data_IF_014936156924
#
_entry.id   IF_014936156924
#
_cell.length_a   1.000
_cell.length_b   1.000
_cell.length_c   1.000
_cell.angle_alpha   90.00
_cell.angle_beta   90.00
_cell.angle_gamma   90.00
#
_symmetry.space_group_name_H-M   'P 1'
#
loop_
_entity.id
_entity.type
_entity.pdbx_description
1 polymer ?
#
# COMPACT_ATOMS: atom_id res chain seq x y z
N UNK A 1 -35.04 17.20 -44.90
CA UNK A 1 -33.68 16.82 -45.08
C UNK A 1 -32.67 17.35 -44.17
N UNK A 2 -32.89 18.63 -43.67
CA UNK A 2 -31.81 19.15 -42.42
C UNK A 2 -32.02 18.53 -41.59
N UNK A 3 -33.42 18.61 -40.83
CA UNK A 3 -33.34 18.09 -39.33
C UNK A 3 -32.57 16.37 -39.23
N UNK A 4 -33.14 15.49 -40.25
CA UNK A 4 -32.48 14.42 -40.64
C UNK A 4 -31.29 14.38 -40.76
N UNK A 5 -30.39 14.91 -41.07
CA UNK A 5 -28.93 15.12 -41.03
C UNK A 5 -28.11 15.30 -39.65
N UNK A 6 -28.73 16.30 -38.93
CA UNK A 6 -28.52 16.88 -37.50
C UNK A 6 -29.06 15.60 -36.50
N UNK A 7 -30.18 15.12 -36.93
CA UNK A 7 -30.03 13.63 -35.81
C UNK A 7 -29.27 12.46 -36.41
N UNK A 8 -28.92 12.18 -37.26
CA UNK A 8 -28.17 11.52 -37.68
C UNK A 8 -26.51 12.12 -37.29
N UNK A 9 -26.12 13.12 -37.42
CA UNK A 9 -24.57 13.77 -36.67
C UNK A 9 -24.75 13.89 -35.16
N UNK A 10 -25.87 13.76 -34.61
CA UNK A 10 -26.36 13.92 -33.08
C UNK A 10 -25.94 12.33 -32.43
N UNK A 11 -26.33 11.52 -33.14
CA UNK A 11 -26.45 10.03 -32.96
C UNK A 11 -25.27 9.42 -32.87
N UNK A 12 -24.63 10.06 -34.14
CA UNK A 12 -22.56 9.59 -34.36
C UNK A 12 -21.53 10.74 -33.38
N UNK A 13 -22.33 11.76 -32.92
CA UNK A 13 -21.87 12.55 -31.55
C UNK A 13 -21.88 11.63 -30.27
N UNK A 14 -22.89 10.93 -29.82
CA UNK A 14 -23.22 10.62 -28.31
C UNK A 14 -22.28 9.35 -28.47
N UNK A 15 -22.55 8.47 -30.28
CA UNK A 15 -21.78 7.15 -29.73
C UNK A 15 -20.07 7.41 -29.99
N UNK A 16 -19.53 8.43 -30.20
CA UNK A 16 -18.29 8.75 -29.69
C UNK A 16 -17.93 9.46 -28.81
N UNK A 17 -18.77 10.06 -27.85
CA UNK A 17 -18.80 10.53 -26.48
C UNK A 17 -19.04 9.22 -25.47
N UNK A 18 -19.17 8.16 -25.89
CA UNK A 18 -20.33 6.91 -25.62
C UNK A 18 -19.15 6.31 -25.23
N UNK A 19 -17.72 6.28 -25.74
CA UNK A 19 -16.53 5.41 -25.38
C UNK A 19 -16.17 5.94 -23.29
N UNK A 20 -16.90 5.11 -23.02
CA UNK A 20 -16.98 5.05 -21.64
C UNK A 20 -15.79 5.17 -21.04
N UNK A 21 -15.00 6.29 -20.21
CA UNK A 21 -13.96 6.34 -19.56
C UNK A 21 -14.50 5.48 -18.41
N UNK A 22 -14.76 4.11 -18.71
CA UNK A 22 -14.72 2.76 -17.86
C UNK A 22 -13.03 2.56 -17.44
N UNK A 23 -12.42 3.09 -15.88
CA UNK A 23 -11.28 2.53 -15.29
C UNK A 23 -11.41 1.00 -16.00
N UNK A 24 -10.59 0.64 -16.26
CA UNK A 24 -10.05 -1.58 -16.48
C UNK A 24 -10.19 -1.51 -15.00
N UNK A 25 -10.97 -3.14 -15.23
CA UNK A 25 -11.81 -3.63 -13.96
C UNK A 25 -10.14 -3.95 -13.52
N UNK A 26 -9.97 -3.79 -12.26
CA UNK A 26 -8.40 -4.16 -11.60
C UNK A 26 -9.80 -5.75 -10.85
N UNK A 27 -9.04 -6.66 -11.50
CA UNK A 27 -8.47 -8.11 -11.84
C UNK A 27 -7.20 -8.89 -10.92
N UNK A 28 -6.51 -8.15 -10.40
CA UNK A 28 -5.57 -8.77 -10.09
C UNK A 28 -4.89 -7.50 -9.02
N UNK A 29 -4.28 -8.18 -8.02
CA UNK A 29 -3.66 -7.58 -6.97
C UNK A 29 -2.46 -8.38 -6.30
N UNK A 30 -1.20 -7.17 -6.11
CA UNK A 30 -0.22 -7.97 -6.07
C UNK A 30 -0.15 -7.90 -4.30
N UNK A 31 0.80 -9.03 -3.68
CA UNK A 31 1.25 -8.65 -2.34
C UNK A 31 2.64 -9.22 -1.79
N UNK A 32 3.70 -8.36 -1.41
CA UNK A 32 4.83 -9.13 -1.15
C UNK A 32 5.03 -9.75 0.05
N UNK A 33 5.38 -10.65 0.17
CA UNK A 33 5.27 -11.68 1.66
C UNK A 33 6.51 -12.18 1.81
N UNK A 34 7.10 -12.47 3.07
CA UNK A 34 8.38 -13.32 3.17
C UNK A 34 7.89 -14.77 3.55
N UNK A 35 6.58 -15.23 3.64
CA UNK A 35 6.40 -16.46 3.56
C UNK A 35 6.04 -16.95 2.03
N UNK A 36 6.41 -18.53 1.88
CA UNK A 36 5.79 -19.38 1.10
C UNK A 36 4.89 -20.35 0.95
N UNK A 37 4.26 -20.12 -0.45
CA UNK A 37 3.07 -20.16 -0.52
C UNK A 37 2.39 -21.73 0.03
N UNK A 38 3.00 -22.51 0.89
CA UNK A 38 2.71 -23.66 1.70
C UNK A 38 2.23 -22.97 2.95
N UNK A 39 2.85 -21.93 3.31
CA UNK A 39 2.60 -21.08 4.77
C UNK A 39 1.06 -20.35 4.50
N UNK A 40 0.70 -19.82 3.75
CA UNK A 40 -0.23 -19.61 2.78
C UNK A 40 -1.48 -20.30 3.37
N UNK A 41 -1.09 -21.33 2.39
CA UNK A 41 -1.90 -22.81 2.22
C UNK A 41 -2.63 -22.80 3.45
N UNK A 42 -1.45 -23.25 4.33
CA UNK A 42 -1.71 -23.66 5.41
C UNK A 42 -2.51 -22.83 7.08
N UNK A 43 -2.11 -21.36 6.84
CA UNK A 43 -2.81 -20.41 7.34
C UNK A 43 -4.13 -19.67 6.71
N UNK A 44 -4.72 -21.26 5.71
CA UNK A 44 -5.85 -20.21 5.11
C UNK A 44 -6.07 -19.27 4.32
N UNK A 45 -4.48 -18.28 4.27
CA UNK A 45 -4.87 -17.67 3.45
C UNK A 45 -4.03 -16.16 3.72
N UNK A 46 -4.46 -14.79 4.04
CA UNK A 46 -4.03 -14.04 4.28
C UNK A 46 -4.67 -13.69 5.21
N UNK A 47 -4.23 -13.93 6.95
CA UNK A 47 -4.90 -13.52 7.95
C UNK A 47 -4.34 -11.53 8.44
N UNK A 48 -5.18 -11.04 8.65
CA UNK A 48 -4.53 -9.30 9.27
C UNK A 48 -4.25 -9.81 10.43
N UNK A 49 -3.51 -8.69 10.93
CA UNK A 49 -3.04 -8.75 12.40
C UNK A 49 -4.18 -8.69 13.92
N UNK A 50 -4.96 -7.98 13.25
CA UNK A 50 -5.67 -7.73 14.49
C UNK A 50 -7.44 -6.99 13.72
N UNK A 51 -8.19 -6.37 14.41
CA UNK A 51 -9.27 -5.61 14.45
C UNK A 51 -9.51 -4.49 14.01
N UNK A 52 -8.27 -3.42 14.30
CA UNK A 52 -8.53 -2.13 14.27
C UNK A 52 -8.99 -1.52 12.79
N UNK A 53 -9.39 -1.41 12.25
CA UNK A 53 -9.99 -0.64 11.09
C UNK A 53 -9.84 0.53 10.72
N UNK A 54 -8.89 1.40 11.66
CA UNK A 54 -8.12 2.64 11.34
C UNK A 54 -7.36 2.61 9.91
N UNK A 55 -7.54 2.92 8.64
CA UNK A 55 -6.70 2.62 7.75
C UNK A 55 -6.31 3.88 7.42
N UNK A 56 -5.94 5.46 8.00
CA UNK A 56 -4.44 5.94 8.75
C UNK A 56 -3.85 5.51 8.90
N UNK A 57 -3.78 5.00 10.29
CA UNK A 57 -2.83 3.95 11.29
C UNK A 57 -2.34 3.01 10.61
N UNK A 58 -2.84 2.10 9.69
CA UNK A 58 -2.42 0.72 8.92
C UNK A 58 -1.46 1.28 7.67
N UNK A 59 -2.02 2.30 7.09
CA UNK A 59 -0.80 3.15 5.93
C UNK A 59 0.33 3.83 6.49
N UNK A 60 0.50 4.40 7.76
CA UNK A 60 1.44 5.04 7.98
C UNK A 60 2.25 3.91 9.33
N UNK A 61 1.72 2.58 9.36
CA UNK A 61 2.38 1.81 10.15
C UNK A 61 2.61 2.14 11.17
N UNK A 62 1.91 2.73 12.18
CA UNK A 62 1.88 3.27 13.27
C UNK A 62 1.80 2.15 14.34
N UNK A 63 2.70 1.51 14.59
CA UNK A 63 2.76 0.97 15.68
C UNK A 63 3.53 1.34 17.26
N UNK A 64 2.67 2.09 18.42
CA UNK A 64 3.28 2.51 19.11
C UNK A 64 3.40 1.24 20.04
N UNK A 65 4.38 1.33 20.28
CA UNK A 65 5.19 -0.09 21.23
C UNK A 65 4.09 -0.02 22.53
N UNK A 66 3.48 -0.98 22.67
CA UNK A 66 2.68 -0.92 24.46
C UNK A 66 1.64 -1.01 24.56
N UNK A 67 0.67 -0.81 23.40
CA UNK A 67 -0.98 -1.33 22.69
C UNK A 67 -1.05 -2.38 22.28
N UNK A 68 -1.90 -2.96 22.59
CA UNK A 68 -2.09 -4.55 22.17
C UNK A 68 -3.58 -3.91 21.14
N UNK A 69 -3.78 -3.14 21.33
CA UNK A 69 -5.39 -1.89 20.91
C UNK A 69 -4.53 -1.17 19.65
N UNK A 70 -4.41 -2.08 18.52
CA UNK A 70 -4.42 -0.82 17.59
C UNK A 70 -3.91 -2.32 16.34
N UNK A 71 -3.60 -3.38 16.59
CA UNK A 71 -3.54 -4.13 15.34
C UNK A 71 -4.08 -4.36 14.20
N UNK A 72 -3.58 -3.56 12.86
CA UNK A 72 -5.11 -3.64 12.00
C UNK A 72 -5.77 -4.59 11.20
N UNK A 73 -6.41 -4.10 10.78
CA UNK A 73 -8.03 -5.21 10.37
C UNK A 73 -7.91 -5.73 8.60
N UNK A 74 -6.78 -4.68 8.07
CA UNK A 74 -6.21 -5.13 6.70
C UNK A 74 -4.89 -5.90 6.57
N UNK A 75 -5.09 -6.07 5.44
CA UNK A 75 -3.99 -6.99 4.58
C UNK A 75 -3.45 -6.22 3.24
N UNK A 76 -2.30 -5.18 3.31
CA UNK A 76 -2.05 -4.53 2.45
C UNK A 76 -1.53 -5.18 1.05
N UNK A 77 -2.29 -4.66 -0.40
CA UNK A 77 -1.81 -5.54 -1.48
C UNK A 77 -1.50 -3.88 -1.98
N UNK A 78 -1.32 -4.13 -3.81
CA UNK A 78 -1.39 -2.86 -4.57
C UNK A 78 -1.08 -3.31 -6.08
N UNK A 79 -2.29 -2.03 -6.62
CA UNK A 79 -1.96 -2.65 -8.23
C UNK A 79 -0.78 -3.12 -9.10
N UNK A 80 -0.42 -2.15 -8.18
CA UNK A 80 1.22 -2.35 -8.79
C UNK A 80 2.10 -3.21 -8.72
N UNK A 81 2.90 -3.80 -9.20
CA UNK A 81 3.50 -5.35 -9.53
C UNK A 81 4.70 -4.89 -9.16
N UNK A 82 5.21 -4.12 -9.72
CA UNK A 82 6.74 -2.91 -9.28
C UNK A 82 6.69 -2.61 -8.11
N UNK A 83 5.65 -2.13 -7.48
CA UNK A 83 5.89 -1.20 -6.40
C UNK A 83 6.01 -2.78 -5.55
N UNK A 84 5.49 -3.82 -5.68
CA UNK A 84 5.42 -4.60 -4.73
C UNK A 84 6.62 -5.36 -4.84
N UNK A 85 7.32 -5.50 -5.25
CA UNK A 85 9.19 -6.23 -6.19
C UNK A 85 9.98 -4.97 -5.32
N UNK A 86 10.16 -3.49 -6.09
CA UNK A 86 10.61 -2.89 -5.25
C UNK A 86 10.70 -2.79 -3.30
N UNK A 87 9.20 -3.23 -2.87
CA UNK A 87 8.99 -3.32 -1.20
C UNK A 87 9.67 -4.50 -0.87
N UNK A 88 9.79 -5.70 -2.05
CA UNK A 88 10.53 -6.63 -1.30
C UNK A 88 12.06 -6.70 -1.30
N UNK A 89 12.15 -6.27 -2.68
CA UNK A 89 13.93 -5.73 -2.63
C UNK A 89 14.59 -5.13 -1.24
N UNK A 90 13.71 -3.43 -0.67
CA UNK A 90 13.94 -2.84 -0.06
C UNK A 90 13.71 -3.47 1.76
N UNK A 91 13.41 -4.13 1.70
CA UNK A 91 12.48 -4.71 2.92
C UNK A 91 13.62 -5.18 3.81
N UNK A 92 14.47 -6.24 3.24
CA UNK A 92 15.64 -6.81 4.04
C UNK A 92 17.00 -6.70 3.38
N UNK A 93 17.85 -6.01 4.58
CA UNK A 93 19.43 -6.28 4.53
C UNK A 93 20.17 -7.24 4.03
N UNK A 94 19.44 -8.32 4.57
CA UNK A 94 19.99 -9.84 5.18
C UNK A 94 19.96 -10.80 3.75
N UNK A 95 18.93 -9.89 2.83
CA UNK A 95 19.18 -10.24 1.06
C UNK A 95 18.10 -12.04 1.24
N UNK A 96 17.70 -12.06 1.92
CA UNK A 96 16.13 -13.41 2.13
C UNK A 96 15.75 -13.20 1.04
N UNK A 97 15.25 -14.49 0.82
CA UNK A 97 13.75 -14.71 -0.51
C UNK A 97 12.83 -14.30 -0.10
N UNK A 98 12.03 -13.51 -0.80
CA UNK A 98 10.76 -12.72 -1.19
C UNK A 98 9.66 -13.72 -1.92
N UNK A 99 8.39 -13.51 -1.59
CA UNK A 99 7.54 -13.91 -2.53
C UNK A 99 6.04 -12.92 -2.92
N UNK A 100 5.79 -12.70 -4.43
CA UNK A 100 5.42 -11.69 -5.04
C UNK A 100 3.82 -12.59 -5.17
N UNK A 101 2.83 -12.35 -4.11
CA UNK A 101 1.62 -13.36 -4.74
C UNK A 101 0.86 -12.33 -5.75
N UNK A 102 0.01 -13.19 -6.91
CA UNK A 102 -1.07 -12.85 -7.25
C UNK A 102 -2.21 -12.69 -6.77
N UNK A 103 -3.18 -11.93 -6.85
CA UNK A 103 -4.48 -12.19 -5.79
C UNK A 103 -5.63 -11.42 -6.49
N UNK A 104 -7.15 -12.30 -6.86
CA UNK A 104 -8.06 -12.23 -7.13
C UNK A 104 -8.72 -11.21 -6.10
N UNK A 105 -8.53 -9.78 -6.40
CA UNK A 105 -10.04 -8.83 -5.54
C UNK A 105 -11.18 -9.29 -5.32
N UNK A 106 -11.51 -9.12 -4.41
CA UNK A 106 -13.40 -9.17 -4.12
C UNK A 106 -13.71 -8.07 -3.41
N UNK A 107 -15.23 -7.99 -3.42
CA UNK A 107 -15.83 -6.69 -2.44
C UNK A 107 -15.23 -6.09 -0.89
N UNK A 108 -14.54 -6.82 -0.31
CA UNK A 108 -13.82 -6.77 0.70
C UNK A 108 -12.13 -5.95 0.55
N UNK A 109 -11.92 -5.48 -0.66
CA UNK A 109 -10.78 -4.72 -1.14
C UNK A 109 -11.57 -3.54 -1.27
N UNK A 110 -10.27 -2.45 -0.68
CA UNK A 110 -10.81 -1.27 -0.84
C UNK A 110 -9.21 -0.19 -1.12
N UNK A 111 -9.69 0.75 -1.95
CA UNK A 111 -8.42 1.66 -2.22
C UNK A 111 -7.86 2.57 -1.28
N UNK A 112 -7.45 2.84 -0.86
CA UNK A 112 -6.37 3.51 0.20
C UNK A 112 -6.99 5.09 -0.11
N UNK A 113 -6.52 5.07 -1.65
CA UNK A 113 -6.15 6.78 -1.72
C UNK A 113 -7.75 7.20 -2.12
N UNK A 114 -8.80 6.22 -2.72
CA UNK A 114 -10.27 7.02 -2.88
C UNK A 114 -11.04 7.22 -1.29
N UNK A 115 -9.96 6.07 -0.26
CA UNK A 115 -11.01 6.31 0.67
C UNK A 115 -10.22 8.15 1.54
N UNK A 116 -8.87 8.38 1.46
CA UNK A 116 -8.62 9.56 2.08
C UNK A 116 -9.17 10.69 1.35
N UNK A 117 -9.35 10.66 -0.32
CA UNK A 117 -10.09 11.31 -1.22
C UNK A 117 -11.21 11.55 -0.60
N UNK A 118 -12.01 10.36 -0.11
CA UNK A 118 -13.29 10.93 0.37
C UNK A 118 -13.04 11.50 1.82
N UNK A 119 -12.40 11.62 2.63
CA UNK A 119 -12.36 12.15 3.87
C UNK A 119 -11.90 13.57 3.48
N UNK A 120 -11.21 13.59 2.97
CA UNK A 120 -10.92 14.75 2.04
C UNK A 120 -11.70 15.88 2.24
N UNK A 121 -12.70 15.31 1.17
CA UNK A 121 -14.16 16.21 0.64
C UNK A 121 -14.99 16.32 1.83
N UNK A 122 -15.20 15.47 2.54
CA UNK A 122 -16.21 15.35 3.69
C UNK A 122 -15.32 16.43 5.00
N UNK A 123 -14.13 16.43 4.91
CA UNK A 123 -13.50 17.43 6.26
C UNK A 123 -13.34 18.26 5.81
N UNK A 124 -12.35 18.63 4.63
CA UNK A 124 -11.68 20.19 4.24
C UNK A 124 -9.94 19.39 4.94
N UNK A 125 -9.78 18.66 5.84
CA UNK A 125 -8.62 18.34 6.53
C UNK A 125 -7.13 17.73 5.34
N UNK A 126 -6.41 19.41 5.49
CA UNK A 126 -5.23 18.69 4.62
C UNK A 126 -4.19 17.98 5.00
N UNK A 127 -4.52 17.30 5.92
CA UNK A 127 -3.46 15.85 6.47
C UNK A 127 -4.40 15.17 5.30
N UNK A 128 -5.22 14.70 5.08
CA UNK A 128 -5.96 13.73 4.03
C UNK A 128 -4.82 13.89 2.52
N UNK A 129 -4.66 15.33 2.13
CA UNK A 129 -4.32 15.84 0.89
C UNK A 129 -2.97 15.07 1.16
N UNK A 130 -2.21 15.84 2.18
CA UNK A 130 -0.88 14.95 2.54
C UNK A 130 -0.75 13.23 2.60
N UNK A 131 -1.43 12.78 2.99
CA UNK A 131 -1.18 11.24 3.21
C UNK A 131 -1.63 10.76 1.39
N UNK A 132 -2.47 11.69 0.73
CA UNK A 132 -2.55 11.04 -0.75
C UNK A 132 -1.41 11.36 -1.22
N UNK A 133 -0.55 12.38 -1.29
CA UNK A 133 0.66 12.88 -1.62
C UNK A 133 1.68 11.82 -1.49
N UNK A 134 1.81 11.51 -0.11
CA UNK A 134 2.84 10.67 0.44
C UNK A 134 3.03 9.45 0.02
N UNK A 135 1.68 8.65 0.08
CA UNK A 135 1.00 7.14 0.06
C UNK A 135 0.78 6.40 -1.70
N UNK A 136 0.39 7.97 -2.39
CA UNK A 136 -0.55 7.14 -3.00
C UNK A 136 -0.06 6.86 -4.43
N UNK A 137 1.37 6.71 -4.72
CA UNK A 137 1.86 6.13 -6.01
C UNK A 137 2.20 4.93 -5.60
N UNK A 138 1.73 4.34 -4.11
CA UNK A 138 2.10 2.75 -4.01
C UNK A 138 0.64 1.98 -4.43
N UNK A 139 -0.12 2.67 -4.92
CA UNK A 139 -1.10 2.41 -5.74
C UNK A 139 -1.66 0.92 -4.79
N UNK A 140 -2.49 0.98 -3.39
CA UNK A 140 -3.07 0.54 -2.63
C UNK A 140 -4.01 -0.05 -2.04
N UNK A 141 -4.39 -1.09 -2.55
CA UNK A 141 -5.76 -1.81 -2.27
C UNK A 141 -5.71 -2.52 -0.62
N UNK A 142 -6.31 -2.31 0.29
CA UNK A 142 -6.41 -3.22 1.76
C UNK A 142 -7.91 -4.34 1.42
N UNK A 143 -7.48 -5.10 2.19
CA UNK A 143 -8.32 -5.95 1.98
C UNK A 143 -8.62 -6.12 3.42
N UNK A 144 -10.19 -5.93 3.72
CA UNK A 144 -10.53 -5.91 4.98
C UNK A 144 -11.05 -7.57 5.81
N UNK A 145 -10.44 -7.72 7.02
CA UNK A 145 -10.60 -8.86 7.19
C UNK A 145 -9.81 -10.46 6.52
N UNK A 146 -8.76 -9.76 5.94
CA UNK A 146 -7.94 -10.70 5.03
C UNK A 146 -8.10 -10.99 3.62
N UNK A 147 -7.55 -12.18 3.41
CA UNK A 147 -7.69 -12.64 1.70
C UNK A 147 -7.82 -13.88 1.92
N UNK A 148 -8.92 -14.60 1.11
CA UNK A 148 -8.93 -16.42 1.50
C UNK A 148 -7.87 -16.48 0.31
N UNK A 149 -7.79 -17.87 0.76
CA UNK A 149 -6.33 -18.87 0.09
C UNK A 149 -7.08 -18.78 -1.64
N UNK A 150 -8.67 -18.71 -1.67
CA UNK A 150 -9.50 -19.20 -2.80
C UNK A 150 -9.22 -18.29 -4.07
N UNK A 151 -8.82 -17.21 -3.31
CA UNK A 151 -8.25 -15.23 -3.71
C UNK A 151 -7.57 -15.58 -4.73
N UNK A 152 -5.66 -16.46 -3.97
CA UNK A 152 -4.54 -16.28 -4.21
C UNK A 152 -4.80 -17.24 -5.49
N UNK A 153 -4.09 -16.21 -6.75
CA UNK A 153 -3.64 -17.55 -7.99
C UNK A 153 -2.52 -17.93 -7.60
N UNK A 154 -1.58 -17.99 -7.22
CA UNK A 154 0.23 -18.16 -6.78
C UNK A 154 1.11 -17.50 -6.69
N UNK A 155 2.05 -17.63 -7.24
CA UNK A 155 2.96 -16.66 -6.40
C UNK A 155 4.28 -16.73 -7.24
N UNK A 156 5.15 -16.18 -7.17
CA UNK A 156 6.69 -15.91 -7.87
C UNK A 156 7.58 -15.49 -6.76
N UNK A 157 8.57 -16.50 -6.58
CA UNK A 157 9.68 -16.40 -5.79
C UNK A 157 10.71 -15.31 -6.10
N UNK A 158 11.35 -14.88 -5.08
CA UNK A 158 12.66 -13.89 -6.03
C UNK A 158 13.66 -14.50 -4.65
N UNK A 159 14.91 -14.31 -5.20
CA UNK A 159 15.78 -14.41 -4.73
C UNK A 159 17.10 -13.22 -5.49
N UNK A 160 17.79 -12.90 -3.87
CA UNK A 160 19.03 -12.04 -4.37
C UNK A 160 20.34 -13.16 -5.36
N UNK A 161 20.98 -12.49 -6.01
CA UNK A 161 21.87 -12.69 -6.88
C UNK A 161 22.88 -12.35 -6.81
N UNK A 162 24.08 -12.45 -6.28
CA UNK A 162 25.39 -11.56 -6.14
C UNK A 162 25.92 -10.91 -7.43
N UNK A 163 25.49 -12.19 -8.34
CA UNK A 163 26.31 -11.77 -9.60
C UNK A 163 25.73 -10.40 -10.45
N UNK A 164 24.53 -10.31 -10.39
CA UNK A 164 23.49 -9.37 -10.81
C UNK A 164 23.32 -8.12 -9.58
N UNK A 165 23.71 -8.12 -8.51
CA UNK A 165 23.74 -7.25 -6.89
C UNK A 165 22.54 -7.05 -6.84
N UNK A 166 21.58 -7.95 -7.39
CA UNK A 166 19.89 -7.52 -7.12
C UNK A 166 18.75 -8.92 -7.41
N UNK A 167 17.75 -8.75 -7.06
CA UNK A 167 16.79 -10.16 -7.01
C UNK A 167 16.25 -10.59 -7.84
N UNK A 168 16.45 -11.56 -8.53
CA UNK A 168 16.07 -11.92 -9.60
C UNK A 168 15.06 -13.13 -8.92
N UNK A 169 13.98 -13.55 -10.31
CA UNK A 169 13.39 -14.75 -10.19
C UNK A 169 13.91 -15.67 -10.15
N UNK A 170 13.47 -16.49 -8.97
CA UNK A 170 14.15 -17.97 -8.91
C UNK A 170 13.06 -19.20 -9.34
N UNK A 171 13.02 -19.64 -10.47
CA UNK A 171 12.09 -20.99 -11.05
C UNK A 171 10.83 -20.50 -11.18
N UNK A 172 9.91 -21.42 -12.18
CA UNK A 172 8.90 -20.97 -12.80
C UNK A 172 7.61 -20.56 -11.49
N UNK A 173 6.94 -20.03 -12.22
CA UNK A 173 5.52 -18.79 -10.85
C UNK A 173 4.75 -20.69 -10.63
N UNK A 174 4.62 -20.22 -9.49
CA UNK A 174 3.93 -21.77 -8.71
C UNK A 174 2.27 -21.18 -8.42
N UNK A 175 1.36 -21.97 -9.46
CA UNK A 175 -0.06 -21.85 -9.43
C UNK A 175 0.00 -22.46 -8.37
N UNK A 176 -1.55 -22.07 -6.98
CA UNK A 176 -2.47 -22.16 -6.16
C UNK A 176 -3.43 -23.03 -6.63
N UNK A 177 -3.23 -24.27 -6.37
CA UNK A 177 -4.28 -25.41 -7.06
C UNK A 177 -5.77 -25.19 -6.37
N UNK A 178 -5.36 -24.27 -5.50
CA UNK A 178 -7.14 -23.85 -4.63
C UNK A 178 -7.67 -22.66 -4.92
N UNK A 179 -6.98 -21.89 -5.93
CA UNK A 179 -7.74 -20.65 -6.39
C UNK A 179 -9.13 -21.17 -7.00
N UNK A 180 -9.90 -20.02 -7.20
CA UNK A 180 -10.88 -20.64 -7.45
C UNK A 180 -11.14 -19.34 -8.59
N UNK A 181 -11.91 -19.82 -9.83
CA UNK A 181 -11.58 -18.73 -10.87
C UNK A 181 -13.20 -18.50 -11.27
N UNK A 182 -13.14 -16.98 -10.72
CA UNK A 182 -14.48 -16.46 -10.52
C UNK A 182 -14.42 -15.27 -10.97
N UNK A 183 -15.06 -14.30 -11.47
CA UNK A 183 -14.77 -13.44 -12.16
C UNK A 183 -15.21 -11.98 -10.36
N UNK A 184 -14.71 -11.60 -10.22
CA UNK A 184 -14.71 -10.36 -9.15
C UNK A 184 -14.19 -8.94 -9.50
N UNK A 185 -14.36 -8.32 -8.49
CA UNK A 185 -13.36 -7.29 -8.09
C UNK A 185 -13.69 -6.17 -6.75
N UNK A 186 -12.80 -5.19 -6.59
CA UNK A 186 -12.89 -4.37 -5.23
C UNK A 186 -14.07 -3.58 -4.80
N UNK A 187 -14.20 -3.37 -4.50
CA UNK A 187 -15.42 -2.49 -3.78
C UNK A 187 -15.03 -1.16 -4.61
N UNK A 188 -15.92 -0.75 -5.10
CA UNK A 188 -15.66 0.24 -6.32
C UNK A 188 -15.59 2.46 -5.61
N UNK A 189 -16.54 1.67 -3.79
CA UNK A 189 -16.64 2.94 -3.37
C UNK A 189 -15.42 3.08 -2.44
N UNK A 190 -14.78 3.96 -1.74
CA UNK A 190 -14.19 4.59 -0.32
C UNK A 190 -14.48 3.92 1.12
N UNK A 191 -13.59 2.75 1.24
CA UNK A 191 -13.48 2.89 2.71
C UNK A 191 -13.96 3.83 3.69
N UNK A 192 -15.23 3.23 4.37
CA UNK A 192 -15.78 4.33 5.43
C UNK A 192 -15.55 3.73 6.66
N UNK A 193 -14.94 4.54 7.42
CA UNK A 193 -14.06 4.06 8.90
C UNK A 193 -15.23 4.15 9.87
N UNK A 194 -15.67 2.79 10.58
CA UNK A 194 -16.56 3.12 11.57
C UNK A 194 -15.95 3.30 13.01
N UNK A 195 -14.54 3.42 13.09
CA UNK A 195 -14.31 4.09 14.55
C UNK A 195 -13.81 5.59 13.77
N UNK A 196 -13.70 6.37 14.97
CA UNK A 196 -12.58 7.97 14.77
C UNK A 196 -11.57 7.52 14.44
N UNK A 197 -10.12 7.95 14.20
CA UNK A 197 -9.15 7.95 14.33
C UNK A 197 -9.42 8.38 15.67
N UNK A 198 -8.72 7.69 16.82
CA UNK A 198 -8.03 8.17 17.97
C UNK A 198 -6.64 8.85 18.05
N UNK A 199 -5.73 8.50 17.35
CA UNK A 199 -4.60 9.31 16.81
C UNK A 199 -4.49 10.25 16.07
N UNK A 200 -3.59 11.34 16.02
CA UNK A 200 -3.70 12.49 15.56
C UNK A 200 -2.41 11.77 13.88
N UNK A 201 -3.09 12.27 13.15
CA UNK A 201 -2.56 11.53 11.75
C UNK A 201 -0.63 12.17 11.82
N UNK A 202 -0.11 11.13 12.18
CA UNK A 202 1.86 11.51 12.44
C UNK A 202 2.10 12.18 10.76
N UNK A 203 2.62 13.38 11.15
CA UNK A 203 2.67 13.85 9.75
C UNK A 203 4.56 13.94 10.14
N UNK A 204 5.13 13.97 9.15
CA UNK A 204 6.92 14.23 9.27
C UNK A 204 7.18 14.88 9.94
N UNK A 205 6.17 16.43 10.72
CA UNK A 205 6.87 16.94 11.82
C UNK A 205 6.29 16.20 13.30
N UNK A 206 5.74 15.71 12.93
CA UNK A 206 5.28 15.09 14.01
C UNK A 206 5.96 14.07 14.51
N UNK A 207 6.73 13.15 13.77
CA UNK A 207 7.41 11.95 13.47
C UNK A 207 8.56 12.38 13.98
N UNK A 208 9.26 13.53 13.47
CA UNK A 208 10.29 13.88 14.07
C UNK A 208 10.47 14.54 15.94
N UNK A 209 9.65 14.97 16.21
CA UNK A 209 9.08 15.49 17.50
C UNK A 209 8.71 14.21 18.75
N UNK A 210 8.00 13.19 17.95
CA UNK A 210 8.23 11.90 18.85
C UNK A 210 9.53 10.71 19.27
N UNK A 211 10.30 11.14 17.72
CA UNK A 211 11.70 10.57 17.77
C UNK A 211 12.33 11.12 18.71
N UNK A 212 12.82 12.66 18.78
CA UNK A 212 13.16 12.97 19.96
C UNK A 212 12.88 12.95 21.27
N UNK A 213 11.83 12.61 21.60
CA UNK A 213 11.02 12.11 22.56
C UNK A 213 11.06 10.96 23.04
N UNK A 214 11.24 9.78 22.30
CA UNK A 214 11.30 8.25 22.70
C UNK A 214 12.46 7.73 22.25
N UNK A 215 13.18 6.25 23.00
CA UNK A 215 14.06 6.04 22.56
C UNK A 215 14.38 4.92 21.70
N UNK A 216 13.25 4.71 21.59
CA UNK A 216 13.01 2.69 20.77
C UNK A 216 11.89 3.01 19.51
N UNK A 217 12.16 4.13 18.43
CA UNK A 217 11.36 4.11 17.45
C UNK A 217 12.75 3.51 16.84
N UNK A 218 12.80 1.87 16.91
CA UNK A 218 13.88 1.38 15.54
C UNK A 218 13.48 1.48 13.91
N UNK A 219 13.92 2.46 13.44
CA UNK A 219 13.68 2.79 11.73
C UNK A 219 15.10 2.26 11.22
N UNK A 220 14.89 0.92 11.47
CA UNK A 220 16.19 0.09 10.68
C UNK A 220 16.02 -0.03 9.12
N UNK A 221 15.81 1.33 8.52
CA UNK A 221 16.43 1.00 7.17
C UNK A 221 17.51 1.66 6.65
N UNK A 222 17.93 1.31 5.55
CA UNK A 222 19.76 1.46 5.05
C UNK A 222 19.31 2.80 4.25
N UNK A 223 20.68 4.10 4.58
CA UNK A 223 20.58 4.97 4.48
C UNK A 223 20.22 5.74 2.11
N UNK A 224 20.19 4.28 1.89
CA UNK A 224 20.36 4.21 0.32
C UNK A 224 18.87 4.10 -0.19
N UNK A 225 17.28 3.44 0.65
CA UNK A 225 15.97 3.29 0.71
C UNK A 225 15.42 4.56 1.00
N UNK A 226 16.11 5.42 1.49
CA UNK A 226 15.45 6.82 2.03
C UNK A 226 15.36 8.08 0.59
N UNK A 227 16.13 7.88 -0.31
CA UNK A 227 16.09 8.74 -1.17
C UNK A 227 14.94 8.07 -2.51
N UNK A 228 15.02 7.17 -2.33
CA UNK A 228 13.65 6.28 -3.39
C UNK A 228 12.22 6.40 -2.86
N UNK A 229 12.01 6.32 -1.78
CA UNK A 229 10.53 6.48 -0.98
C UNK A 229 10.26 8.51 -0.42
N UNK A 230 9.39 8.72 -0.98
CA UNK A 230 8.91 10.02 -0.72
C UNK A 230 8.63 10.57 0.85
N UNK A 231 8.06 9.17 1.58
CA UNK A 231 8.06 9.15 3.21
C UNK A 231 9.17 8.98 3.59
N UNK A 232 10.28 8.15 3.17
CA UNK A 232 11.58 8.05 3.62
C UNK A 232 12.61 9.19 3.33
N UNK A 233 12.44 9.98 2.32
CA UNK A 233 12.91 11.41 2.06
C UNK A 233 12.73 12.08 3.10
N UNK A 234 10.97 12.27 3.41
CA UNK A 234 11.19 13.71 4.16
C UNK A 234 11.33 12.81 5.52
N UNK A 235 11.51 11.42 5.81
CA UNK A 235 12.07 10.85 7.76
C UNK A 235 14.00 11.35 7.22
N UNK A 236 14.50 11.52 6.32
CA UNK A 236 16.19 11.15 5.96
C UNK A 236 15.98 12.80 6.20
N UNK A 237 15.63 13.68 5.62
CA UNK A 237 16.09 14.97 5.78
C UNK A 237 15.75 15.81 7.26
N UNK A 238 14.45 15.01 8.11
CA UNK A 238 14.59 15.06 9.29
C UNK A 238 15.63 14.47 9.95
N UNK A 239 15.83 13.54 9.92
CA UNK A 239 17.08 12.93 10.48
C UNK A 239 18.23 13.53 10.45
N UNK A 240 18.41 14.32 9.03
CA UNK A 240 19.95 14.69 9.12
C UNK A 240 19.74 16.42 9.43
N UNK A 241 18.33 17.03 9.10
CA UNK A 241 18.28 18.21 10.05
C UNK A 241 18.64 18.60 11.35
N UNK A 242 18.36 17.22 11.99
CA UNK A 242 18.37 16.94 13.86
C UNK A 242 19.54 17.05 14.15
N UNK A 243 20.38 15.98 13.11
CA UNK A 243 21.75 15.50 13.76
C UNK A 243 22.36 16.94 13.04
N UNK A 244 22.10 17.66 12.39
CA UNK A 244 23.26 19.04 12.20
C UNK A 244 22.94 19.88 13.47
N UNK A 245 21.16 20.17 13.85
CA UNK A 245 21.48 20.73 14.63
C UNK A 245 22.08 20.33 16.24
N UNK A 246 21.99 19.33 16.44
CA UNK A 246 22.65 18.22 17.52
C UNK A 246 23.99 18.43 17.70
N UNK A 247 24.35 18.68 16.09
CA UNK A 247 26.40 18.81 15.97
C UNK A 247 26.00 20.33 16.22
N UNK A 248 25.32 21.41 15.36
CA UNK A 248 25.58 22.89 15.85
C UNK A 248 25.39 22.68 17.11
N UNK A 249 24.80 22.38 17.75
CA UNK A 249 24.64 23.01 19.38
C UNK A 249 25.97 22.22 20.20
N UNK A 250 26.37 21.06 19.84
CA UNK A 250 27.76 20.68 20.53
C UNK A 250 28.82 21.38 19.90
N UNK A 251 28.68 22.13 19.09
CA UNK A 251 29.81 23.49 18.84
C UNK A 251 29.62 24.49 19.28
N UNK A 252 28.55 24.95 19.89
CA UNK A 252 28.72 26.14 20.82
C UNK A 252 28.93 25.94 22.14
N UNK A 253 29.86 25.47 22.68
CA UNK A 253 29.98 25.04 23.69
C UNK A 253 31.42 25.34 24.22
#
# INVERSE_FOLDING_TARGET
MRILKLFYLLCALFLYIAQSYAQPAIDRVYRMDSRPLECIIRDGGFLPLGTNDDVVQHVQSVNLEGHRIGRSAFVATSTDREFAFEWGADFDNEHLPFYIYDIRPTSNFYSVLLSFQHRYRQTGDSRYQRLIDTFGYQAEYVALGGIGLEQVYGVQEYVYDEGEEDYVERGAYIPNTLYRDVQTGPNTGPYIQHTQPQNEIITSLSYCVLNLSLPRYSARLTATTHDKYPFLKKLKRCHDSLSIIAFLDSTIL
#
